data_IF_133477281948
#
_entry.id   IF_133477281948
#
_cell.length_a   1.000
_cell.length_b   1.000
_cell.length_c   1.000
_cell.angle_alpha   90.00
_cell.angle_beta   90.00
_cell.angle_gamma   90.00
#
_symmetry.space_group_name_H-M   'P 1'
#
loop_
_entity.id
_entity.type
_entity.pdbx_description
1 polymer ?
#
# COMPACT_ATOMS: atom_id res chain seq x y z
N UNK A 1 2.02 27.26 -67.81
CA UNK A 1 3.03 26.50 -67.48
C UNK A 1 1.98 26.17 -66.00
N UNK A 2 2.34 24.81 -66.12
CA UNK A 2 1.53 24.48 -64.45
C UNK A 2 2.72 24.38 -63.33
N UNK A 3 2.03 25.43 -62.11
CA UNK A 3 2.85 25.54 -60.98
C UNK A 3 2.63 24.21 -60.18
N UNK A 4 3.43 23.17 -59.74
CA UNK A 4 2.87 22.22 -59.31
C UNK A 4 3.45 22.84 -57.60
N UNK A 5 2.20 23.00 -56.91
CA UNK A 5 2.21 23.51 -55.43
C UNK A 5 2.63 21.92 -54.57
N UNK A 6 4.28 21.62 -54.56
CA UNK A 6 4.29 20.78 -53.48
C UNK A 6 3.67 20.81 -52.26
N UNK A 7 2.60 20.42 -51.71
CA UNK A 7 1.96 20.21 -50.53
C UNK A 7 3.06 19.56 -49.55
N UNK A 8 4.10 19.88 -48.55
CA UNK A 8 4.93 19.32 -48.15
C UNK A 8 4.11 18.95 -46.87
N UNK A 9 3.37 18.05 -46.62
CA UNK A 9 2.32 16.95 -45.35
C UNK A 9 3.83 16.98 -44.50
N UNK A 10 3.84 17.86 -43.23
CA UNK A 10 4.21 17.91 -42.39
C UNK A 10 3.97 16.63 -41.07
N UNK A 11 3.92 15.70 -41.42
CA UNK A 11 3.44 14.28 -40.34
C UNK A 11 3.99 14.58 -39.01
N UNK A 12 3.48 15.24 -38.30
CA UNK A 12 3.14 15.35 -36.65
C UNK A 12 3.32 13.99 -36.24
N UNK A 13 4.29 13.51 -36.02
CA UNK A 13 4.17 12.38 -35.53
C UNK A 13 4.37 12.55 -34.05
N UNK A 14 3.10 12.73 -33.28
CA UNK A 14 2.79 12.69 -31.66
C UNK A 14 3.60 11.21 -30.57
N UNK A 15 4.44 11.19 -29.92
CA UNK A 15 4.77 10.18 -29.52
C UNK A 15 4.43 10.07 -27.88
N UNK A 16 3.51 9.68 -28.07
CA UNK A 16 2.66 9.19 -26.45
C UNK A 16 4.06 8.14 -26.16
N UNK A 17 4.41 8.98 -24.71
CA UNK A 17 5.41 8.10 -24.22
C UNK A 17 4.41 7.84 -23.09
N UNK A 18 4.31 6.51 -23.36
CA UNK A 18 3.03 6.12 -21.84
C UNK A 18 4.18 5.45 -20.99
N UNK A 19 3.99 6.32 -19.77
CA UNK A 19 4.79 5.96 -18.53
C UNK A 19 3.99 4.90 -17.77
N UNK A 20 4.49 3.75 -18.20
CA UNK A 20 3.97 2.64 -17.14
C UNK A 20 4.59 2.59 -15.56
N UNK A 21 3.06 2.81 -15.06
CA UNK A 21 2.99 2.60 -13.73
C UNK A 21 3.49 1.56 -13.25
N UNK A 22 4.81 0.98 -12.42
CA UNK A 22 4.87 0.09 -11.67
C UNK A 22 4.06 -0.08 -10.18
N UNK A 23 3.75 -1.21 -9.92
CA UNK A 23 3.40 -1.04 -8.19
C UNK A 23 4.43 -1.82 -7.92
N UNK A 24 5.05 -1.69 -6.71
CA UNK A 24 5.95 -2.30 -5.52
C UNK A 24 5.09 -3.33 -4.99
N UNK A 25 6.04 -4.22 -4.34
CA UNK A 25 5.59 -5.11 -2.99
C UNK A 25 6.16 -4.85 -2.14
N UNK A 26 5.72 -4.48 -0.64
CA UNK A 26 6.52 -3.78 0.21
C UNK A 26 6.21 -5.46 1.53
N UNK A 27 7.40 -5.43 2.01
CA UNK A 27 7.16 -6.20 3.08
C UNK A 27 7.73 -5.67 4.68
N UNK A 28 6.29 -5.97 5.55
CA UNK A 28 6.59 -5.95 7.20
C UNK A 28 7.13 -7.52 7.67
N UNK A 29 7.57 -7.32 8.12
CA UNK A 29 7.22 -8.62 9.18
C UNK A 29 6.49 -8.67 10.78
N UNK A 30 6.05 -9.65 11.07
CA UNK A 30 5.11 -9.75 12.31
C UNK A 30 5.95 -10.68 13.71
N UNK A 31 6.86 -10.30 14.49
CA UNK A 31 7.40 -10.35 15.33
C UNK A 31 7.10 -10.36 16.94
N UNK A 32 8.02 -11.34 17.51
CA UNK A 32 7.88 -11.12 19.44
C UNK A 32 8.64 -10.08 19.59
N UNK A 33 9.55 -10.04 18.86
CA UNK A 33 10.57 -8.84 19.56
C UNK A 33 11.19 -8.66 18.07
N UNK A 34 11.62 -6.65 18.74
CA UNK A 34 12.68 -6.27 17.79
C UNK A 34 13.23 -5.12 18.53
N UNK A 35 14.60 -5.52 19.10
CA UNK A 35 15.71 -4.67 19.73
C UNK A 35 14.84 -4.85 21.13
N UNK A 36 13.89 -3.81 21.71
CA UNK A 36 13.44 -3.67 23.04
C UNK A 36 12.32 -3.85 23.09
N UNK A 37 11.54 -3.91 22.05
CA UNK A 37 10.29 -4.25 21.96
C UNK A 37 9.50 -5.35 21.67
N UNK A 38 8.24 -5.57 22.67
CA UNK A 38 7.78 -6.98 22.36
C UNK A 38 6.15 -6.67 21.58
N UNK A 39 5.85 -7.53 20.81
CA UNK A 39 4.78 -7.79 19.68
C UNK A 39 4.96 -6.65 18.82
N UNK A 40 5.57 -6.55 17.89
CA UNK A 40 5.80 -5.15 16.90
C UNK A 40 5.68 -5.90 15.30
N UNK A 41 5.28 -5.09 14.59
CA UNK A 41 5.24 -4.90 13.30
C UNK A 41 6.74 -4.39 12.84
N UNK A 42 7.97 -4.73 12.09
CA UNK A 42 8.94 -4.68 11.53
C UNK A 42 8.90 -3.24 11.23
N UNK A 43 8.13 -2.76 10.80
CA UNK A 43 7.61 -1.11 9.96
C UNK A 43 7.06 -0.54 10.96
N UNK A 44 6.86 0.29 11.41
CA UNK A 44 5.09 0.32 12.00
C UNK A 44 4.50 1.79 11.16
N UNK A 45 5.24 2.04 10.69
CA UNK A 45 4.61 3.33 9.29
C UNK A 45 5.13 2.86 8.00
N UNK A 46 4.40 2.87 6.59
CA UNK A 46 5.25 2.59 5.42
C UNK A 46 4.78 3.34 4.98
N UNK A 47 4.85 4.33 4.04
CA UNK A 47 3.89 5.04 2.88
C UNK A 47 4.58 4.43 1.51
N UNK A 48 3.22 4.07 0.52
CA UNK A 48 3.01 3.43 -0.57
C UNK A 48 2.62 4.20 -1.75
N UNK A 49 2.35 3.44 -2.74
CA UNK A 49 2.22 4.18 -3.90
C UNK A 49 0.77 3.79 -4.04
N UNK A 50 -0.91 3.93 -4.81
CA UNK A 50 -1.81 3.30 -5.09
C UNK A 50 -1.52 2.37 -5.75
N UNK A 51 -1.90 1.32 -5.86
CA UNK A 51 -1.55 0.21 -6.61
C UNK A 51 -0.64 -1.00 -5.92
N UNK A 52 0.24 -0.26 -5.12
CA UNK A 52 1.22 -0.89 -4.54
C UNK A 52 0.62 -1.84 -3.29
N UNK A 53 1.33 -3.22 -3.07
CA UNK A 53 0.98 -4.48 -2.23
C UNK A 53 2.20 -4.59 -0.84
N UNK A 54 1.93 -4.77 0.10
CA UNK A 54 1.84 -5.11 1.46
C UNK A 54 2.22 -6.36 1.68
N UNK A 55 2.88 -7.27 2.17
CA UNK A 55 2.96 -8.25 2.39
C UNK A 55 3.40 -8.35 4.03
N UNK A 56 3.31 -8.90 4.57
CA UNK A 56 2.80 -9.28 6.33
C UNK A 56 3.45 -10.54 6.68
N UNK A 57 4.92 -10.75 6.93
CA UNK A 57 5.19 -11.99 6.90
C UNK A 57 5.21 -12.67 8.20
N UNK A 58 4.59 -13.71 8.48
CA UNK A 58 4.52 -14.42 9.28
C UNK A 58 5.89 -15.05 10.36
N UNK A 59 6.91 -14.08 10.31
CA UNK A 59 7.88 -14.30 10.79
C UNK A 59 8.12 -15.30 12.33
N UNK A 60 7.41 -14.61 13.30
CA UNK A 60 7.33 -14.91 14.38
C UNK A 60 5.73 -15.35 14.64
N UNK A 61 5.13 -16.93 15.30
CA UNK A 61 4.28 -17.51 15.24
C UNK A 61 3.04 -16.36 15.96
N UNK A 62 1.58 -16.18 16.53
CA UNK A 62 0.79 -15.73 17.05
C UNK A 62 0.65 -14.36 16.31
N UNK A 63 0.28 -13.87 15.34
CA UNK A 63 -0.18 -12.87 14.80
C UNK A 63 -0.65 -12.89 13.22
N UNK A 64 -1.65 -12.27 13.69
CA UNK A 64 -2.31 -11.14 12.12
C UNK A 64 -2.08 -10.14 11.87
N UNK A 65 -3.30 -9.50 10.67
CA UNK A 65 -3.37 -8.10 10.52
C UNK A 65 -4.43 -8.17 10.38
N UNK A 66 -5.35 -7.24 11.19
CA UNK A 66 -6.70 -6.63 11.06
C UNK A 66 -6.74 -5.21 10.72
N UNK A 67 -7.55 -4.78 9.68
CA UNK A 67 -7.67 -2.91 9.73
C UNK A 67 -8.98 -2.88 11.11
N UNK A 68 -8.44 -1.70 11.55
CA UNK A 68 -9.04 -1.02 12.60
C UNK A 68 -10.25 -0.39 11.92
N UNK A 69 -11.56 -0.55 12.84
CA UNK A 69 -12.90 -0.22 12.46
C UNK A 69 -13.12 1.12 12.18
N UNK A 70 -12.73 2.13 11.66
CA UNK A 70 -12.71 3.32 10.97
C UNK A 70 -11.48 3.72 11.26
N UNK A 71 -10.51 2.87 11.15
CA UNK A 71 -8.98 3.37 10.75
C UNK A 71 -8.97 3.28 9.69
N UNK A 72 -9.57 3.03 8.63
CA UNK A 72 -9.25 3.27 6.99
C UNK A 72 -9.76 4.05 6.06
N UNK A 73 -9.37 4.17 5.13
CA UNK A 73 -10.37 5.07 4.29
C UNK A 73 -11.59 4.84 4.00
N UNK A 74 -13.04 6.06 3.55
CA UNK A 74 -14.14 5.51 3.23
C UNK A 74 -14.26 4.24 1.79
N UNK A 75 -15.05 3.35 2.09
CA UNK A 75 -15.75 2.42 1.09
C UNK A 75 -14.69 1.63 1.30
N UNK A 76 -13.66 1.33 1.71
CA UNK A 76 -12.92 0.23 1.93
C UNK A 76 -13.57 -1.04 3.15
N UNK A 77 -13.29 -2.13 2.59
CA UNK A 77 -13.80 -3.27 3.62
C UNK A 77 -13.14 -3.58 4.67
N UNK A 78 -13.71 -4.28 5.31
CA UNK A 78 -13.09 -4.78 6.15
C UNK A 78 -12.46 -5.76 6.21
N UNK A 79 -10.71 -6.43 6.54
CA UNK A 79 -9.83 -6.91 6.58
C UNK A 79 -9.13 -7.87 7.79
N UNK A 80 -9.10 -8.80 7.61
CA UNK A 80 -7.97 -9.67 8.94
C UNK A 80 -7.84 -11.26 8.37
N UNK A 81 -6.53 -10.99 8.72
CA UNK A 81 -5.69 -12.21 8.08
C UNK A 81 -5.89 -13.39 9.23
N UNK A 82 -5.77 -14.43 8.78
CA UNK A 82 -5.68 -15.87 9.60
C UNK A 82 -4.15 -15.34 10.28
N UNK A 83 -4.35 -16.00 11.54
CA UNK A 83 -3.40 -16.43 12.32
C UNK A 83 -2.14 -17.24 11.87
N UNK A 84 -0.83 -17.08 11.98
CA UNK A 84 0.14 -18.10 11.88
C UNK A 84 0.77 -18.15 10.50
N UNK A 85 0.13 -16.68 9.35
CA UNK A 85 0.20 -17.12 8.18
C UNK A 85 0.08 -15.91 7.30
N UNK A 86 1.08 -15.61 6.45
CA UNK A 86 1.20 -14.47 5.46
C UNK A 86 0.22 -13.74 5.21
N UNK A 87 -0.16 -12.61 5.63
CA UNK A 87 -1.34 -11.86 4.90
C UNK A 87 -0.31 -10.84 3.69
N UNK A 88 -1.36 -10.87 2.90
CA UNK A 88 -0.97 -9.89 1.41
C UNK A 88 -2.28 -8.50 1.59
N UNK A 89 -2.43 -7.95 1.13
CA UNK A 89 -3.24 -6.78 0.75
C UNK A 89 -2.77 -5.40 -0.42
N UNK A 90 -3.63 -5.70 -1.34
CA UNK A 90 -3.33 -4.56 -2.49
C UNK A 90 -3.85 -3.23 -1.90
N UNK A 91 -3.30 -2.68 -2.08
CA UNK A 91 -3.87 -1.07 -1.71
C UNK A 91 -4.18 0.07 -2.86
N UNK A 92 -5.50 -0.27 -3.39
CA UNK A 92 -5.61 0.48 -4.16
C UNK A 92 -6.70 2.39 -3.86
N UNK A 93 -6.87 2.43 -2.89
CA UNK A 93 -8.00 3.78 -2.64
C UNK A 93 -6.91 4.37 -1.28
N UNK A 94 -6.57 5.51 -1.92
CA UNK A 94 -5.59 6.64 -1.10
C UNK A 94 -5.90 6.63 -0.18
N UNK A 95 -5.00 6.84 1.43
CA UNK A 95 -5.67 7.28 2.28
C UNK A 95 -4.67 6.68 3.36
N UNK A 96 -5.06 7.00 4.78
CA UNK A 96 -4.70 6.01 5.94
C UNK A 96 -4.94 4.75 6.43
N UNK A 97 -4.17 3.72 6.02
CA UNK A 97 -4.80 2.43 6.63
C UNK A 97 -4.03 2.48 8.23
N UNK A 98 -4.65 1.75 9.65
CA UNK A 98 -4.57 1.51 10.45
C UNK A 98 -4.75 0.30 10.67
N UNK A 99 -4.13 -0.50 11.30
CA UNK A 99 -3.99 -1.80 11.61
C UNK A 99 -3.64 -2.38 12.64
N UNK A 100 -3.97 -3.57 13.28
CA UNK A 100 -3.33 -4.20 14.68
C UNK A 100 -3.35 -5.43 14.33
N UNK A 101 -2.79 -6.23 14.97
CA UNK A 101 -2.60 -7.79 15.81
C UNK A 101 -3.31 -7.95 16.50
N UNK A 102 -5.01 -8.47 16.06
CA UNK A 102 -6.07 -8.94 16.69
C UNK A 102 -5.56 -9.74 18.28
N UNK A 103 -4.70 -10.49 18.83
CA UNK A 103 -4.40 -10.87 19.83
C UNK A 103 -3.44 -9.74 21.08
N UNK A 104 -2.83 -9.03 19.98
CA UNK A 104 -2.08 -8.09 20.56
C UNK A 104 -1.74 -6.61 20.73
N UNK A 105 -3.43 -6.07 20.62
CA UNK A 105 -3.75 -4.98 20.45
C UNK A 105 -4.07 -4.11 21.37
N UNK A 106 -3.53 -4.65 22.42
CA UNK A 106 -3.79 -4.16 24.05
C UNK A 106 -2.55 -3.80 24.62
N UNK A 107 -1.22 -4.90 23.68
CA UNK A 107 0.00 -4.69 24.05
C UNK A 107 0.58 -3.32 23.26
N UNK A 108 -0.64 -2.77 21.93
CA UNK A 108 0.21 -1.20 21.36
C UNK A 108 1.12 -2.32 19.73
N UNK A 109 0.40 -3.52 19.46
CA UNK A 109 0.82 -4.29 18.23
C UNK A 109 -0.01 -3.56 17.37
N UNK A 110 0.37 -2.16 17.18
CA UNK A 110 -0.21 -1.65 15.84
C UNK A 110 0.72 -0.80 14.57
N UNK A 111 0.30 -0.86 13.66
CA UNK A 111 1.10 0.02 12.40
C UNK A 111 -0.10 0.72 11.40
N UNK A 112 0.70 1.43 10.62
CA UNK A 112 0.28 2.16 9.60
C UNK A 112 0.56 2.03 7.97
N UNK A 113 0.00 1.99 7.38
CA UNK A 113 0.16 2.28 6.19
C UNK A 113 -0.34 3.68 5.12
N UNK A 114 0.54 4.54 4.54
CA UNK A 114 -0.18 6.00 4.20
C UNK A 114 0.12 5.22 2.27
N UNK A 115 -1.29 5.35 1.98
CA UNK A 115 -1.44 5.30 0.73
C UNK A 115 -1.22 6.04 -0.24
N UNK A 116 -0.55 6.65 -0.92
CA UNK A 116 -0.49 7.97 -1.78
C UNK A 116 -0.25 9.34 -0.71
N UNK A 117 -0.77 10.25 -1.37
CA UNK A 117 -0.81 11.71 -0.52
C UNK A 117 -1.85 12.22 0.44
N UNK A 118 -2.86 11.77 -0.02
CA UNK A 118 -4.30 11.72 0.46
C UNK A 118 -3.93 11.31 2.24
N UNK A 119 -4.41 12.57 3.32
CA UNK A 119 -4.60 12.24 4.63
C UNK A 119 -5.93 12.72 5.41
N UNK A 120 -7.03 12.69 3.98
CA UNK A 120 -8.30 13.29 4.78
C UNK A 120 -8.58 12.28 5.94
N UNK A 121 -8.58 11.25 6.05
CA UNK A 121 -9.09 10.23 7.08
C UNK A 121 -8.52 10.21 8.10
N UNK A 122 -7.54 11.19 8.72
CA UNK A 122 -6.77 11.71 9.88
C UNK A 122 -7.53 12.06 10.92
N UNK A 123 -8.79 13.04 10.74
CA UNK A 123 -9.43 13.44 11.58
C UNK A 123 -10.38 12.24 12.20
#
# INVERSE_FOLDING_TARGET
MAKFLKSLITTFITLFITTAAFSETHMIEMLNKSGNEMMVYSKKIIKVKVGDTVTWKATTKGHNVEFIRNGTPEGVGKFKSKMNVDAEYKFDVPGIYAYWCTPHKAMGMIGFVVVGDDKSNLD
#
